data_IF_130528123789
#
_entry.id   IF_130528123789
#
_cell.length_a   1.000
_cell.length_b   1.000
_cell.length_c   1.000
_cell.angle_alpha   90.00
_cell.angle_beta   90.00
_cell.angle_gamma   90.00
#
_symmetry.space_group_name_H-M   'P 1'
#
loop_
_entity.id
_entity.type
_entity.pdbx_description
1 polymer ?
#
# COMPACT_ATOMS: atom_id res chain seq x y z
N UNK A 1 32.65 3.25 -3.53
CA UNK A 1 31.33 4.40 -3.18
C UNK A 1 30.29 3.60 -2.69
N UNK A 2 28.89 3.70 -1.97
CA UNK A 2 28.06 2.73 -1.57
C UNK A 2 26.52 3.58 -1.93
N UNK A 3 25.87 3.17 -2.69
CA UNK A 3 24.44 3.50 -3.02
C UNK A 3 23.38 3.28 -1.72
N UNK A 4 22.85 4.42 -1.46
CA UNK A 4 21.14 4.19 -0.78
C UNK A 4 20.40 4.63 -1.57
N UNK A 5 19.19 3.59 -1.40
CA UNK A 5 17.93 3.97 -2.25
C UNK A 5 16.69 4.05 -1.49
N UNK A 6 16.00 5.26 -1.39
CA UNK A 6 14.47 5.79 -0.89
C UNK A 6 13.62 5.34 -1.59
N UNK A 7 12.11 5.12 -0.74
CA UNK A 7 11.19 4.96 -1.82
C UNK A 7 10.53 6.17 -2.44
N UNK A 8 11.28 7.53 -1.69
CA UNK A 8 10.11 8.88 -1.95
C UNK A 8 11.64 10.11 -2.07
N UNK A 9 11.95 10.70 -2.90
CA UNK A 9 12.72 11.86 -2.92
C UNK A 9 13.13 12.74 -1.79
N UNK A 10 12.05 12.92 -0.65
CA UNK A 10 11.80 13.99 0.35
C UNK A 10 12.82 12.93 1.51
N UNK A 11 12.46 11.51 1.60
CA UNK A 11 13.59 10.48 2.48
C UNK A 11 15.10 10.34 2.07
N UNK A 12 15.29 10.18 0.52
CA UNK A 12 16.19 10.66 0.32
C UNK A 12 16.98 11.64 0.39
N UNK A 13 16.46 12.69 0.65
CA UNK A 13 17.09 14.03 0.69
C UNK A 13 17.45 14.31 2.59
N UNK A 14 16.59 13.41 3.34
CA UNK A 14 17.10 13.50 5.12
C UNK A 14 18.24 12.90 5.29
N UNK A 15 18.31 11.35 4.33
CA UNK A 15 19.40 10.40 4.60
C UNK A 15 20.74 11.16 4.07
N UNK A 16 20.23 11.30 2.71
CA UNK A 16 21.46 12.41 1.92
C UNK A 16 21.98 13.59 3.21
N UNK A 17 21.13 14.11 3.53
CA UNK A 17 21.93 15.24 4.70
C UNK A 17 22.39 14.65 5.86
N UNK A 18 22.08 13.34 6.31
CA UNK A 18 22.95 13.07 7.94
C UNK A 18 24.00 12.16 6.98
N UNK A 19 24.38 11.76 5.99
CA UNK A 19 25.30 11.13 5.21
C UNK A 19 26.23 11.73 5.10
N UNK A 20 26.30 13.09 4.64
CA UNK A 20 26.55 14.00 4.33
C UNK A 20 27.44 14.67 2.56
N UNK A 21 25.89 13.55 1.86
CA UNK A 21 26.02 13.41 0.80
C UNK A 21 25.11 15.14 -0.02
N UNK A 22 25.88 15.97 0.56
CA UNK A 22 25.05 17.30 0.38
C UNK A 22 25.08 17.77 -1.00
N UNK A 23 25.83 17.20 -2.48
CA UNK A 23 25.76 17.80 -3.52
C UNK A 23 24.79 16.95 -4.72
N UNK A 24 23.59 17.88 -5.00
CA UNK A 24 22.89 17.70 -6.06
C UNK A 24 23.16 16.96 -7.15
N UNK A 25 22.64 15.62 -7.72
CA UNK A 25 23.12 15.53 -9.19
C UNK A 25 21.26 15.39 -9.37
N UNK A 26 21.01 15.22 -11.10
CA UNK A 26 20.16 14.62 -11.61
C UNK A 26 19.84 13.39 -11.08
N UNK A 27 18.70 13.03 -10.30
CA UNK A 27 18.62 11.64 -9.90
C UNK A 27 18.87 11.24 -8.39
N UNK A 28 19.88 11.91 -8.25
CA UNK A 28 20.49 11.53 -6.80
C UNK A 28 21.20 12.92 -6.28
N UNK A 29 22.04 12.60 -4.70
CA UNK A 29 22.64 13.74 -3.97
C UNK A 29 23.67 12.65 -3.75
N UNK A 30 25.02 13.09 -3.98
CA UNK A 30 26.53 12.56 -3.85
C UNK A 30 27.05 13.15 -2.97
N UNK A 31 27.71 12.53 -2.11
CA UNK A 31 29.09 13.30 -1.13
C UNK A 31 29.12 12.05 0.19
N UNK A 32 30.23 12.14 0.87
CA UNK A 32 30.64 11.57 2.13
C UNK A 32 30.91 9.60 2.19
N UNK A 33 30.87 9.57 0.82
CA UNK A 33 31.02 8.14 -0.09
C UNK A 33 29.55 7.68 -0.26
N UNK A 34 28.70 8.23 -0.39
CA UNK A 34 27.78 7.53 -0.83
C UNK A 34 26.60 8.73 -2.03
N UNK A 35 26.27 7.57 -2.34
CA UNK A 35 25.16 8.18 -3.81
C UNK A 35 23.82 7.67 -3.21
N UNK A 36 22.98 9.12 -2.76
CA UNK A 36 21.60 8.81 -2.37
C UNK A 36 20.57 9.31 -3.12
N UNK A 37 19.97 7.72 -3.92
CA UNK A 37 19.08 7.97 -4.79
C UNK A 37 17.90 7.75 -4.28
N UNK A 38 16.76 7.64 -5.12
CA UNK A 38 15.18 7.54 -4.99
C UNK A 38 14.30 6.76 -5.54
N UNK A 39 13.29 5.83 -5.35
CA UNK A 39 12.00 5.89 -6.51
C UNK A 39 11.18 6.38 -6.14
N UNK A 40 9.93 6.60 -7.55
CA UNK A 40 9.22 7.45 -7.29
C UNK A 40 7.58 6.42 -6.93
N UNK A 41 8.08 5.62 -5.86
CA UNK A 41 6.90 4.36 -5.34
C UNK A 41 7.79 3.60 -6.67
N UNK A 42 6.59 2.60 -7.47
CA UNK A 42 6.88 1.53 -8.30
C UNK A 42 7.34 2.17 -9.37
N UNK A 43 8.34 1.90 -9.65
CA UNK A 43 9.15 2.28 -11.05
C UNK A 43 8.99 1.20 -12.22
N UNK A 44 8.60 -0.04 -11.69
CA UNK A 44 8.61 -1.43 -12.17
C UNK A 44 7.32 -2.18 -12.03
N UNK A 45 6.57 -2.66 -12.57
CA UNK A 45 5.14 -3.34 -12.81
C UNK A 45 5.47 -4.10 -13.65
N UNK A 46 4.58 -5.32 -13.44
CA UNK A 46 4.13 -6.44 -14.10
C UNK A 46 3.68 -5.93 -15.49
N UNK A 47 4.23 -6.68 -16.94
CA UNK A 47 3.14 -6.19 -18.13
C UNK A 47 1.73 -6.66 -17.80
N UNK A 48 1.18 -6.29 -18.67
CA UNK A 48 -0.40 -6.40 -18.97
C UNK A 48 -0.69 -7.31 -20.02
N UNK A 49 -1.24 -7.80 -20.36
CA UNK A 49 -2.10 -8.95 -21.25
C UNK A 49 -1.49 -8.54 -22.26
N UNK A 50 -1.43 -7.59 -23.42
CA UNK A 50 -0.43 -6.99 -24.49
C UNK A 50 1.16 -7.33 -24.27
N UNK A 51 1.56 -7.25 -23.44
CA UNK A 51 2.83 -7.79 -23.00
C UNK A 51 3.48 -9.37 -23.43
N UNK A 52 2.21 -9.92 -23.23
CA UNK A 52 2.19 -11.79 -23.17
C UNK A 52 0.98 -11.74 -24.80
N UNK A 53 1.28 -11.15 -25.83
CA UNK A 53 0.38 -10.93 -26.91
C UNK A 53 -0.97 -11.37 -26.86
N UNK A 54 -1.22 -11.02 -25.83
CA UNK A 54 -2.61 -11.40 -25.61
C UNK A 54 -3.61 -9.51 -25.74
N UNK A 55 -4.45 -10.14 -26.85
CA UNK A 55 -5.00 -8.61 -27.27
C UNK A 55 -6.85 -8.49 -26.91
N UNK A 56 -7.11 -7.17 -26.32
CA UNK A 56 -8.64 -7.14 -26.51
C UNK A 56 -9.10 -8.10 -25.22
N UNK A 57 -10.43 -7.67 -25.34
CA UNK A 57 -11.28 -8.47 -24.38
C UNK A 57 -12.05 -9.68 -24.87
N UNK A 58 -11.52 -10.43 -25.09
CA UNK A 58 -11.77 -11.82 -25.88
C UNK A 58 -12.46 -13.02 -25.18
N UNK A 59 -13.23 -13.61 -25.26
CA UNK A 59 -13.71 -14.78 -24.01
C UNK A 59 -12.49 -16.01 -24.28
N UNK A 60 -11.97 -16.42 -25.56
CA UNK A 60 -11.08 -17.77 -25.63
C UNK A 60 -9.62 -17.03 -24.89
N UNK A 61 -9.61 -15.54 -25.03
CA UNK A 61 -8.17 -15.56 -23.97
C UNK A 61 -8.38 -16.20 -22.48
N UNK A 62 -9.40 -15.76 -21.83
CA UNK A 62 -9.39 -16.31 -20.61
C UNK A 62 -9.59 -18.37 -20.16
N UNK A 63 -8.78 -18.10 -19.05
CA UNK A 63 -8.40 -17.35 -18.49
C UNK A 63 -6.57 -16.90 -18.65
N UNK A 64 -6.38 -15.89 -18.50
CA UNK A 64 -4.88 -15.19 -18.48
C UNK A 64 -3.89 -15.55 -17.55
N UNK A 65 -3.33 -16.64 -17.91
CA UNK A 65 -2.23 -17.15 -16.76
C UNK A 65 -0.77 -17.07 -17.43
N UNK A 66 -0.13 -15.82 -17.26
CA UNK A 66 1.34 -15.72 -17.44
C UNK A 66 2.12 -17.08 -17.02
N UNK A 67 3.19 -18.13 -18.29
CA UNK A 67 3.97 -18.78 -17.55
C UNK A 67 4.97 -18.43 -16.40
N UNK A 68 5.62 -17.17 -17.15
CA UNK A 68 6.58 -16.29 -16.51
C UNK A 68 5.76 -14.35 -15.98
N UNK A 69 6.22 -14.30 -15.38
CA UNK A 69 5.65 -12.54 -15.13
C UNK A 69 6.98 -11.46 -15.26
N UNK A 70 6.24 -11.23 -16.74
CA UNK A 70 7.69 -10.07 -17.11
C UNK A 70 7.57 -8.81 -15.91
N UNK A 71 8.60 -8.35 -15.78
CA UNK A 71 8.64 -6.71 -15.14
C UNK A 71 8.97 -5.88 -16.68
N UNK A 72 8.49 -4.74 -16.53
CA UNK A 72 8.24 -3.33 -17.80
C UNK A 72 8.62 -2.16 -16.50
N UNK A 73 9.27 -1.21 -17.18
CA UNK A 73 8.66 0.17 -16.49
C UNK A 73 7.57 0.39 -16.47
N UNK A 74 7.04 1.22 -15.25
CA UNK A 74 5.72 1.51 -15.44
C UNK A 74 5.30 2.54 -16.81
N UNK A 75 4.19 2.30 -16.73
CA UNK A 75 3.47 2.89 -18.10
C UNK A 75 2.61 4.19 -17.51
N UNK A 76 2.58 5.27 -18.23
CA UNK A 76 1.56 6.12 -18.61
C UNK A 76 0.50 6.09 -19.75
N UNK A 77 -0.59 6.04 -19.20
CA UNK A 77 -1.72 6.69 -20.26
C UNK A 77 -1.58 7.44 -21.21
N UNK A 78 -1.48 7.26 -22.67
CA UNK A 78 -1.57 8.57 -23.71
C UNK A 78 -2.89 8.32 -23.96
N UNK A 79 -3.38 8.99 -24.78
CA UNK A 79 -4.70 9.72 -25.48
C UNK A 79 -5.40 7.94 -26.37
N UNK A 80 -4.10 7.19 -27.04
CA UNK A 80 -4.53 6.19 -27.65
C UNK A 80 -3.52 4.83 -27.31
N UNK A 81 -3.09 5.05 -26.18
CA UNK A 81 -2.09 3.51 -25.83
C UNK A 81 -1.44 3.93 -24.28
N UNK A 82 -1.19 2.38 -24.02
CA UNK A 82 0.21 2.99 -22.90
C UNK A 82 1.47 2.69 -23.27
N UNK A 83 2.31 3.79 -22.18
CA UNK A 83 3.71 4.19 -23.19
C UNK A 83 4.37 3.93 -22.11
N UNK A 84 5.94 3.85 -21.45
CA UNK A 84 6.78 3.79 -20.39
C UNK A 84 6.93 5.43 -20.09
N UNK A 85 6.78 5.20 -18.69
CA UNK A 85 6.65 6.75 -17.98
C UNK A 85 8.49 7.47 -18.45
N UNK A 86 8.41 8.49 -19.08
CA UNK A 86 9.81 8.94 -19.65
C UNK A 86 10.77 9.61 -18.21
N UNK A 87 10.05 10.04 -17.21
CA UNK A 87 10.53 10.12 -15.53
C UNK A 87 11.35 8.95 -15.58
N UNK A 88 9.75 7.76 -15.19
CA UNK A 88 10.55 6.57 -14.43
C UNK A 88 11.29 6.33 -15.58
N UNK A 89 11.92 6.11 -17.01
CA UNK A 89 12.80 5.22 -17.16
C UNK A 89 14.27 6.47 -17.23
N UNK A 90 14.25 7.27 -17.24
CA UNK A 90 14.78 8.13 -16.97
C UNK A 90 16.02 7.58 -15.53
N UNK A 91 14.81 8.06 -14.65
CA UNK A 91 14.97 7.59 -13.32
C UNK A 91 15.89 6.10 -13.22
N UNK A 92 15.32 5.10 -13.92
CA UNK A 92 15.67 3.74 -13.87
C UNK A 92 17.37 3.88 -14.56
N UNK A 93 17.75 4.36 -15.49
CA UNK A 93 18.99 4.68 -15.79
C UNK A 93 19.99 5.01 -15.10
N UNK A 94 19.44 6.08 -14.33
CA UNK A 94 20.64 6.84 -13.30
C UNK A 94 20.75 5.63 -12.01
N UNK A 95 19.97 4.90 -11.72
CA UNK A 95 19.21 4.11 -10.50
C UNK A 95 20.37 2.83 -10.62
N UNK A 96 20.35 2.33 -12.22
CA UNK A 96 20.67 1.34 -12.71
C UNK A 96 22.51 1.33 -13.31
N UNK A 97 22.88 2.94 -13.11
CA UNK A 97 24.47 3.31 -13.12
C UNK A 97 24.82 2.80 -11.63
N UNK A 98 24.24 3.46 -10.59
CA UNK A 98 24.37 3.87 -9.50
C UNK A 98 24.63 2.42 -8.73
N UNK A 99 23.62 1.63 -9.30
CA UNK A 99 23.92 0.23 -8.64
C UNK A 99 25.30 -0.47 -9.04
N UNK A 100 25.24 -0.41 -10.28
CA UNK A 100 26.25 -0.86 -10.98
C UNK A 100 27.83 -0.60 -10.39
N UNK A 101 27.86 0.58 -10.56
CA UNK A 101 29.46 1.38 -10.03
C UNK A 101 29.72 1.19 -8.61
N UNK A 102 28.67 1.06 -7.52
CA UNK A 102 28.76 0.90 -6.46
C UNK A 102 29.03 -0.63 -5.50
N UNK A 103 29.72 -0.91 -4.37
CA UNK A 103 30.44 -2.17 -3.60
C UNK A 103 29.06 -2.41 -3.13
N UNK A 104 28.28 -1.57 -2.69
CA UNK A 104 26.92 -2.42 -1.61
C UNK A 104 25.64 -0.84 -2.28
N UNK A 105 24.50 -2.30 -1.86
CA UNK A 105 23.60 -1.15 -1.91
C UNK A 105 22.57 -1.22 -0.35
N UNK A 106 22.65 0.33 -0.26
CA UNK A 106 21.72 0.06 0.85
C UNK A 106 20.22 0.56 0.91
N UNK A 107 19.54 -0.67 1.34
CA UNK A 107 17.62 -0.45 1.32
C UNK A 107 17.03 0.41 2.18
N UNK A 108 17.33 1.30 1.65
CA UNK A 108 16.07 2.96 2.13
C UNK A 108 14.40 2.97 2.29
N UNK A 109 13.98 1.62 1.04
CA UNK A 109 12.62 1.82 0.98
C UNK A 109 11.90 1.72 2.41
N UNK A 110 10.50 1.96 2.20
CA UNK A 110 10.20 1.75 3.64
C UNK A 110 9.93 0.41 4.09
N UNK A 111 9.74 0.09 5.47
CA UNK A 111 10.25 -1.17 6.09
C UNK A 111 8.89 -1.85 5.93
N UNK A 112 8.32 -2.47 5.16
CA UNK A 112 7.07 -3.43 5.06
C UNK A 112 7.14 -4.05 3.32
N UNK A 113 6.51 -4.77 3.28
CA UNK A 113 6.01 -5.53 2.05
C UNK A 113 6.23 -4.83 0.50
N UNK A 114 5.86 -3.68 0.83
CA UNK A 114 5.69 -3.33 -0.37
C UNK A 114 7.32 -2.42 -0.83
N UNK A 115 7.86 -1.60 -0.10
CA UNK A 115 8.99 -1.31 0.80
C UNK A 115 9.83 -2.14 -0.32
N UNK A 116 10.04 -3.57 0.51
CA UNK A 116 11.14 -4.86 0.00
C UNK A 116 10.75 -4.80 -1.81
N UNK A 117 8.89 -4.99 -2.31
CA UNK A 117 9.17 -5.41 -3.41
C UNK A 117 8.93 -4.46 -4.79
N UNK A 118 9.06 -2.59 -4.25
CA UNK A 118 9.59 -1.89 -4.79
C UNK A 118 10.99 -2.33 -5.38
N UNK A 119 12.33 -2.12 -3.94
CA UNK A 119 13.16 -2.92 -4.26
C UNK A 119 13.43 -3.91 -5.08
N UNK A 120 13.26 -4.85 -4.89
CA UNK A 120 13.44 -6.25 -5.60
C UNK A 120 13.04 -6.09 -7.13
N UNK A 121 11.83 -5.68 -7.99
CA UNK A 121 11.28 -4.85 -8.84
C UNK A 121 12.27 -4.64 -9.00
N UNK A 122 12.63 -3.50 -9.19
CA UNK A 122 14.03 -2.57 -9.55
C UNK A 122 15.04 -3.20 -9.62
N UNK A 123 15.62 -4.23 -8.41
CA UNK A 123 16.98 -4.94 -8.85
C UNK A 123 16.63 -5.94 -9.64
N UNK A 124 16.14 -6.43 -9.91
CA UNK A 124 15.53 -7.38 -10.86
C UNK A 124 15.68 -7.15 -12.45
N UNK A 125 14.92 -5.86 -12.57
CA UNK A 125 14.74 -5.87 -13.31
C UNK A 125 15.79 -4.94 -14.32
N UNK A 126 16.69 -4.20 -13.57
CA UNK A 126 18.27 -3.81 -14.02
C UNK A 126 19.12 -5.12 -14.16
N UNK A 127 19.11 -6.14 -13.80
CA UNK A 127 19.89 -7.52 -13.38
C UNK A 127 20.97 -6.99 -12.60
N UNK A 128 20.74 -6.36 -11.53
CA UNK A 128 22.22 -6.23 -10.53
C UNK A 128 22.07 -7.21 -10.14
N UNK A 129 23.49 -7.20 -9.67
CA UNK A 129 24.81 -8.56 -8.90
C UNK A 129 25.02 -7.53 -7.64
N UNK A 130 25.16 -6.25 -7.90
CA UNK A 130 25.84 -6.17 -6.79
C UNK A 130 25.67 -6.16 -5.18
N UNK A 131 25.86 -6.69 -3.98
CA UNK A 131 25.35 -6.81 -3.21
C UNK A 131 24.57 -5.92 -2.21
N UNK A 132 23.71 -5.96 -1.48
CA UNK A 132 22.93 -5.60 -0.52
C UNK A 132 22.09 -5.36 0.88
N UNK A 133 22.22 -4.73 1.63
CA UNK A 133 21.56 -4.81 2.83
C UNK A 133 20.68 -3.41 2.98
N UNK A 134 20.01 -3.79 4.40
CA UNK A 134 18.54 -3.47 4.19
C UNK A 134 19.03 -2.28 5.60
N UNK A 135 18.42 -1.13 5.27
CA UNK A 135 18.37 -0.08 6.52
C UNK A 135 16.77 -0.52 6.88
N UNK A 136 16.34 -0.68 7.77
CA UNK A 136 14.97 -1.32 8.29
C UNK A 136 14.47 -0.03 9.57
N UNK A 137 13.95 0.95 9.65
CA UNK A 137 13.52 2.02 10.35
C UNK A 137 11.85 1.95 10.10
N UNK A 138 11.27 2.54 11.42
CA UNK A 138 9.58 3.01 11.24
C UNK A 138 9.93 4.44 11.64
N UNK A 139 10.70 5.09 11.47
CA UNK A 139 10.94 6.44 12.07
C UNK A 139 12.17 7.24 10.90
N UNK A 140 11.64 8.73 10.86
CA UNK A 140 12.62 9.27 9.93
C UNK A 140 13.43 10.78 10.55
N UNK A 141 13.36 10.02 12.40
CA UNK A 141 14.14 11.13 12.73
C UNK A 141 15.49 10.85 12.72
N UNK A 142 16.37 11.91 12.60
CA UNK A 142 17.92 11.81 13.06
C UNK A 142 19.07 10.55 13.70
N UNK A 143 18.17 10.82 14.81
CA UNK A 143 18.46 9.54 15.52
C UNK A 143 18.39 7.93 14.90
N UNK A 144 16.80 7.50 14.07
CA UNK A 144 16.48 6.54 14.14
C UNK A 144 17.58 6.25 12.63
N UNK A 145 17.64 7.37 11.62
CA UNK A 145 17.75 7.13 10.45
C UNK A 145 19.50 6.69 11.06
N UNK A 146 20.59 7.71 12.13
CA UNK A 146 22.05 7.48 12.06
C UNK A 146 22.19 5.84 13.07
N UNK A 147 21.24 5.23 14.01
CA UNK A 147 21.30 4.22 14.74
C UNK A 147 20.94 2.81 13.48
N UNK A 148 20.22 3.00 12.76
CA UNK A 148 19.25 2.25 11.19
C UNK A 148 21.00 2.18 10.75
N UNK A 149 21.51 3.09 10.08
CA UNK A 149 22.53 3.05 9.39
C UNK A 149 24.17 2.46 9.98
N UNK A 150 24.24 2.33 11.63
CA UNK A 150 24.67 1.59 12.43
C UNK A 150 24.28 0.04 11.99
N UNK A 151 23.14 -0.38 12.17
CA UNK A 151 22.68 -1.47 12.85
C UNK A 151 22.24 -2.08 11.25
N UNK A 152 22.55 -2.23 10.06
CA UNK A 152 22.24 -3.10 8.66
C UNK A 152 22.15 -4.08 8.87
N UNK A 153 20.95 -4.32 8.36
CA UNK A 153 20.39 -5.79 8.22
C UNK A 153 20.87 -6.80 6.64
N UNK A 154 20.98 -8.27 6.83
CA UNK A 154 21.52 -8.80 5.51
C UNK A 154 20.60 -8.75 4.73
N UNK A 155 20.12 -8.60 3.11
CA UNK A 155 19.25 -8.54 2.79
C UNK A 155 18.40 -9.72 2.57
N UNK A 156 19.00 -10.87 2.75
CA UNK A 156 18.41 -12.15 2.96
C UNK A 156 17.42 -12.47 4.17
N UNK A 157 17.44 -11.93 5.17
CA UNK A 157 16.36 -11.58 6.13
C UNK A 157 15.39 -11.97 5.97
N UNK A 158 14.83 -10.92 4.56
CA UNK A 158 13.53 -10.09 3.78
C UNK A 158 12.92 -10.72 2.76
N UNK A 159 14.13 -12.09 2.23
CA UNK A 159 14.05 -13.01 1.43
C UNK A 159 12.53 -13.44 1.25
N UNK A 160 11.33 -14.04 2.46
CA UNK A 160 10.36 -14.35 2.81
C UNK A 160 9.49 -13.42 3.00
N UNK A 161 9.92 -11.98 3.09
CA UNK A 161 9.08 -11.04 2.66
C UNK A 161 8.76 -10.40 1.23
N UNK A 162 9.58 -10.66 0.55
CA UNK A 162 10.05 -10.39 -0.79
C UNK A 162 9.00 -11.17 -1.88
N UNK A 163 8.98 -12.61 -1.01
CA UNK A 163 8.42 -13.89 -1.73
C UNK A 163 7.01 -13.80 -1.36
N UNK A 164 6.30 -13.19 -0.53
CA UNK A 164 4.88 -12.95 0.25
C UNK A 164 4.65 -11.67 -0.40
N UNK A 165 5.44 -10.57 -0.54
CA UNK A 165 5.12 -9.53 -1.65
C UNK A 165 4.64 -9.75 -3.02
N UNK A 166 5.26 -10.37 -3.71
CA UNK A 166 5.55 -11.03 -4.73
C UNK A 166 4.24 -11.84 -5.25
N UNK A 167 4.25 -12.80 -4.41
CA UNK A 167 2.79 -13.59 -4.63
C UNK A 167 1.41 -12.82 -4.44
N UNK A 168 1.68 -11.98 -3.69
CA UNK A 168 0.14 -11.22 -3.58
C UNK A 168 0.08 -9.85 -4.61
N UNK A 169 1.02 -9.38 -5.35
CA UNK A 169 1.41 -8.49 -6.61
C UNK A 169 1.01 -9.32 -7.35
N UNK A 170 1.27 -10.86 -7.77
CA UNK A 170 0.53 -11.70 -8.85
C UNK A 170 -0.38 -12.51 -9.01
N UNK A 171 -0.73 -12.33 -7.80
CA UNK A 171 -2.15 -12.79 -7.42
C UNK A 171 -3.50 -11.89 -7.48
N UNK A 172 -3.03 -10.09 -7.28
CA UNK A 172 -3.82 -9.05 -7.69
C UNK A 172 -3.90 -8.60 -8.87
N UNK A 173 -3.04 -9.49 -9.87
CA UNK A 173 -2.89 -9.46 -10.96
C UNK A 173 -4.00 -10.13 -11.70
N UNK A 174 -3.57 -11.69 -11.79
CA UNK A 174 -4.66 -12.44 -12.27
C UNK A 174 -5.98 -12.49 -11.61
N UNK A 175 -5.98 -11.52 -10.35
CA UNK A 175 -7.78 -11.69 -10.67
C UNK A 175 -8.21 -10.45 -11.03
N UNK A 176 -7.26 -9.70 -10.95
CA UNK A 176 -7.54 -8.11 -11.75
C UNK A 176 -7.99 -7.95 -12.87
N UNK A 177 -6.94 -9.06 -13.95
CA UNK A 177 -6.78 -9.15 -15.35
C UNK A 177 -8.53 -9.67 -15.40
N UNK A 178 -8.42 -11.05 -14.91
CA UNK A 178 -9.53 -12.40 -15.20
C UNK A 178 -10.75 -11.68 -14.62
N UNK A 179 -10.81 -11.25 -14.13
CA UNK A 179 -12.03 -10.66 -13.61
C UNK A 179 -12.22 -9.46 -13.58
N UNK A 180 -12.05 -8.66 -14.45
CA UNK A 180 -12.25 -7.65 -15.27
C UNK A 180 -12.99 -7.49 -16.48
N UNK A 181 -11.76 -8.45 -17.40
CA UNK A 181 -12.16 -9.20 -18.49
C UNK A 181 -13.47 -9.97 -18.39
N UNK A 182 -13.21 -11.07 -17.78
CA UNK A 182 -14.23 -11.80 -17.58
C UNK A 182 -15.63 -10.92 -17.08
N UNK A 183 -16.40 -10.11 -16.35
CA UNK A 183 -17.11 -9.08 -16.37
C UNK A 183 -17.59 -8.72 -17.51
N UNK A 184 -16.76 -7.70 -17.83
CA UNK A 184 -16.72 -6.64 -18.88
C UNK A 184 -16.95 -7.20 -20.57
N UNK A 185 -16.93 -8.27 -20.54
CA UNK A 185 -17.00 -9.45 -21.46
C UNK A 185 -18.74 -9.70 -21.19
N UNK A 186 -18.85 -10.15 -20.14
CA UNK A 186 -20.52 -11.02 -19.78
C UNK A 186 -21.55 -9.76 -19.78
N UNK A 187 -20.91 -8.33 -19.80
CA UNK A 187 -21.96 -7.21 -19.59
C UNK A 187 -22.02 -6.42 -20.72
N UNK A 188 -21.07 -7.12 -22.00
CA UNK A 188 -21.15 -6.66 -23.53
C UNK A 188 -20.79 -5.24 -23.72
N UNK A 189 -20.37 -4.22 -22.85
CA UNK A 189 -20.08 -3.32 -23.64
C UNK A 189 -19.19 -2.57 -22.04
N UNK A 190 -18.11 -1.75 -21.84
CA UNK A 190 -17.47 -0.73 -21.17
C UNK A 190 -16.82 -1.49 -20.44
N UNK A 191 -15.84 -1.40 -19.76
CA UNK A 191 -15.14 -1.72 -18.87
C UNK A 191 -14.97 -1.86 -17.27
N UNK A 192 -15.85 -2.97 -16.58
CA UNK A 192 -16.18 -3.26 -15.19
C UNK A 192 -14.87 -3.62 -14.09
N UNK A 193 -14.34 -2.82 -13.80
CA UNK A 193 -12.81 -3.04 -13.34
C UNK A 193 -13.55 -3.90 -11.46
N UNK A 194 -12.51 -5.13 -11.80
CA UNK A 194 -12.52 -6.06 -10.33
C UNK A 194 -11.18 -6.12 -10.03
N UNK A 195 -11.33 -5.60 -8.79
CA UNK A 195 -9.88 -5.70 -7.88
C UNK A 195 -10.41 -6.53 -6.30
N UNK A 196 -9.14 -7.31 -5.66
CA UNK A 196 -10.02 -8.07 -4.29
C UNK A 196 -9.48 -6.93 -3.36
N UNK A 197 -9.22 -5.54 -3.29
CA UNK A 197 -9.69 -4.51 -2.43
C UNK A 197 -10.96 -3.40 -2.94
N UNK A 198 -10.60 -3.22 -4.19
CA UNK A 198 -11.52 -1.94 -4.65
C UNK A 198 -12.92 -2.86 -4.78
N UNK A 199 -13.06 -3.99 -5.11
CA UNK A 199 -14.59 -4.38 -5.53
C UNK A 199 -15.35 -4.87 -3.83
N UNK A 200 -14.69 -5.41 -2.60
CA UNK A 200 -15.12 -5.25 -1.83
C UNK A 200 -15.34 -3.79 -0.50
N UNK A 201 -14.52 -3.06 -1.28
CA UNK A 201 -14.67 -1.45 -0.59
C UNK A 201 -15.88 -0.93 -1.16
N UNK A 202 -15.84 -0.82 -2.62
CA UNK A 202 -17.20 -0.41 -3.17
C UNK A 202 -18.66 -1.62 -2.87
N UNK A 203 -18.13 -2.62 -2.64
CA UNK A 203 -19.82 -3.30 -1.64
C UNK A 203 -20.03 -3.07 -0.54
N UNK A 204 -19.32 -2.50 0.56
CA UNK A 204 -19.44 -1.90 1.62
C UNK A 204 -19.55 -0.36 1.56
N UNK A 205 -19.82 -0.17 0.89
CA UNK A 205 -20.08 1.69 0.43
C UNK A 205 -21.38 1.61 0.05
N UNK A 206 -21.63 0.59 -0.91
CA UNK A 206 -23.33 0.26 -1.56
C UNK A 206 -24.12 -0.36 -0.40
N UNK A 207 -23.29 -1.60 0.57
CA UNK A 207 -24.43 -1.78 1.68
C UNK A 207 -24.72 -0.69 2.77
N UNK A 208 -23.78 0.02 2.78
CA UNK A 208 -24.07 1.04 3.30
C UNK A 208 -24.68 2.13 3.28
N UNK A 209 -24.53 2.71 1.80
CA UNK A 209 -25.91 3.35 1.12
C UNK A 209 -27.21 2.84 1.46
N UNK A 210 -27.37 1.84 1.22
CA UNK A 210 -28.59 1.08 0.85
C UNK A 210 -29.45 0.87 2.77
N UNK A 211 -28.12 0.21 3.44
CA UNK A 211 -29.12 0.37 4.52
C UNK A 211 -28.91 2.27 5.19
N UNK A 212 -28.69 2.85 5.18
CA UNK A 212 -29.14 4.18 5.16
C UNK A 212 -30.59 4.73 4.42
N UNK A 213 -30.27 4.48 3.14
CA UNK A 213 -31.69 4.40 2.19
C UNK A 213 -32.85 3.77 2.85
N UNK A 214 -33.08 3.03 3.14
CA UNK A 214 -33.97 1.51 3.57
C UNK A 214 -33.68 1.72 4.90
N UNK A 215 -33.51 2.52 5.84
CA UNK A 215 -33.41 3.11 7.49
C UNK A 215 -34.91 3.29 7.67
N UNK A 216 -35.03 2.49 8.40
CA UNK A 216 -36.66 2.79 9.26
C UNK A 216 -36.83 2.92 10.95
N UNK A 217 -36.88 4.06 11.31
CA UNK A 217 -36.94 4.34 12.53
C UNK A 217 -37.76 3.43 13.78
N UNK A 218 -36.49 3.07 14.41
CA UNK A 218 -37.26 1.62 15.51
C UNK A 218 -37.25 2.70 17.27
N UNK A 219 -38.15 2.46 17.19
CA UNK A 219 -37.83 3.46 18.92
C UNK A 219 -37.30 2.12 19.69
N UNK A 220 -36.89 2.85 20.54
CA UNK A 220 -36.12 2.05 21.81
C UNK A 220 -36.43 2.81 23.24
N UNK A 221 -36.44 1.72 24.14
CA UNK A 221 -36.64 2.67 25.54
C UNK A 221 -35.09 2.03 26.09
N UNK A 222 -34.80 3.33 27.00
CA UNK A 222 -33.75 2.90 27.90
C UNK A 222 -33.44 3.61 29.06
N UNK A 223 -33.08 3.21 30.25
CA UNK A 223 -33.15 3.38 31.66
C UNK A 223 -31.78 4.13 31.99
N UNK A 224 -32.06 5.38 32.66
CA UNK A 224 -31.16 6.64 32.98
C UNK A 224 -31.85 6.61 34.54
N UNK A 225 -29.97 7.01 35.07
CA UNK A 225 -30.33 7.20 36.58
C UNK A 225 -29.59 7.80 36.96
N UNK A 226 -29.88 8.90 37.48
CA UNK A 226 -29.08 10.50 37.99
C UNK A 226 -28.74 10.14 39.47
N UNK A 227 -27.73 9.89 39.83
CA UNK A 227 -27.41 10.01 41.41
C UNK A 227 -26.75 11.33 41.53
N UNK A 228 -26.76 11.57 43.12
CA UNK A 228 -26.11 12.29 43.62
C UNK A 228 -24.75 12.19 43.87
N UNK A 229 -23.29 12.83 43.17
CA UNK A 229 -22.54 12.44 43.90
C UNK A 229 -21.50 12.40 45.25
N UNK A 230 -22.12 13.50 45.63
CA UNK A 230 -22.06 14.40 47.36
C UNK A 230 -21.63 15.19 47.29
N UNK A 231 -20.52 16.12 45.96
CA UNK A 231 -19.96 16.77 46.42
C UNK A 231 -20.32 17.99 45.37
N UNK A 232 -21.76 17.74 44.71
CA UNK A 232 -22.45 18.07 43.69
C UNK A 232 -22.83 18.20 42.48
N UNK A 233 -21.75 16.95 42.42
CA UNK A 233 -21.58 16.40 41.53
C UNK A 233 -22.95 15.36 40.75
N UNK A 234 -23.11 15.20 39.87
CA UNK A 234 -24.27 14.24 39.01
C UNK A 234 -23.45 12.78 38.56
N UNK A 235 -23.85 11.75 38.89
CA UNK A 235 -23.11 10.61 38.15
C UNK A 235 -24.36 9.66 37.62
N UNK A 236 -23.93 9.85 36.37
CA UNK A 236 -25.16 9.33 35.31
C UNK A 236 -24.74 7.58 34.96
N UNK A 237 -25.97 7.13 35.28
CA UNK A 237 -25.77 5.97 34.47
C UNK A 237 -27.07 5.45 33.39
N UNK A 238 -26.53 4.41 33.01
CA UNK A 238 -27.14 3.95 31.46
C UNK A 238 -27.55 2.37 31.88
N UNK A 239 -28.99 2.21 31.57
CA UNK A 239 -29.14 0.63 31.13
C UNK A 239 -28.20 0.16 29.99
N UNK A 240 -27.63 -1.51 30.01
CA UNK A 240 -26.54 -1.58 28.83
C UNK A 240 -27.66 -2.52 27.96
N UNK A 241 -29.11 -2.78 28.75
CA UNK A 241 -30.08 -3.39 27.82
C UNK A 241 -31.26 -2.19 27.17
N UNK A 242 -31.45 -2.61 25.78
CA UNK A 242 -32.45 -1.62 25.57
C UNK A 242 -33.95 -2.09 25.04
N UNK A 243 -34.83 -1.97 25.21
CA UNK A 243 -36.26 -2.25 24.74
C UNK A 243 -36.77 -1.99 23.70
N UNK A 244 -37.28 -2.51 23.20
CA UNK A 244 -38.18 -2.81 21.77
C UNK A 244 -39.34 -1.88 21.98
N UNK A 245 -39.80 -2.38 23.23
CA UNK A 245 -41.28 -2.32 23.76
C UNK A 245 -41.42 -1.06 25.22
N UNK A 246 -42.15 -0.70 25.37
CA UNK A 246 -42.25 0.77 26.39
C UNK A 246 -42.55 -0.34 27.90
N UNK A 247 -43.56 -1.10 27.72
CA UNK A 247 -43.70 -1.33 28.66
C UNK A 247 -43.04 -2.38 29.85
N UNK A 248 -41.85 -3.39 29.89
CA UNK A 248 -40.88 -3.57 30.34
C UNK A 248 -39.80 -2.86 30.82
N UNK A 249 -39.50 -1.65 29.95
CA UNK A 249 -38.76 -0.38 30.42
C UNK A 249 -39.78 0.28 31.73
N UNK A 250 -40.70 0.31 31.57
CA UNK A 250 -41.87 0.84 32.28
C UNK A 250 -41.60 -0.20 33.68
N UNK A 251 -42.19 -1.06 33.66
CA UNK A 251 -42.05 -2.09 35.00
C UNK A 251 -40.72 -2.17 35.68
N UNK A 252 -39.52 -1.88 35.27
CA UNK A 252 -38.35 -2.03 35.58
C UNK A 252 -38.08 -0.08 36.60
N UNK A 253 -38.27 0.74 35.78
CA UNK A 253 -38.83 1.89 35.90
C UNK A 253 -39.19 1.60 37.24
N UNK A 254 -40.37 1.46 37.44
CA UNK A 254 -41.13 2.08 38.38
C UNK A 254 -40.84 0.63 39.74
N UNK A 255 -40.16 -0.30 39.44
CA UNK A 255 -39.48 -1.30 40.95
C UNK A 255 -38.14 -0.09 41.26
N UNK A 256 -37.24 0.08 40.30
CA UNK A 256 -36.25 0.94 41.22
C UNK A 256 -36.48 2.72 40.90
N UNK A 257 -37.18 3.40 40.88
CA UNK A 257 -37.34 4.47 40.59
C UNK A 257 -38.05 5.15 42.36
N UNK A 258 -38.31 4.80 43.36
CA UNK A 258 -38.22 4.71 44.33
C UNK A 258 -37.01 4.04 45.46
N UNK A 259 -35.85 3.51 45.01
CA UNK A 259 -34.86 2.47 45.46
C UNK A 259 -33.72 3.83 46.64
#
# INVERSE_FOLDING_TARGET
MKTIIAEKPSVAREIARIVGATKREEGYFEGGGYAVTWAFGHLVQLAMPDGYGIRGFVRDNLPVIPETFTLIPRQEKTEKSYKPDSGVVSQIKIISRLFNGSEQIIVATDAGREGELIFRYLYHYIGCATPFVRLWISSLTDKAIRDGLRNLEAGSKYDNLYLAAKARSESDWLVGINGTQALSIAAGHGTYSVGRVQTPTLAMVCARYWENRRFTVEPFWQLHIAADGGDGDTVKFSSTGKWKEMEPATVLYNKVKDS
#
